data_IF_497561352773
#
_entry.id   IF_497561352773
#
_cell.length_a   1.000
_cell.length_b   1.000
_cell.length_c   1.000
_cell.angle_alpha   90.00
_cell.angle_beta   90.00
_cell.angle_gamma   90.00
#
_symmetry.space_group_name_H-M   'P 1'
#
loop_
_entity.id
_entity.type
_entity.pdbx_description
1 polymer ?
#
# COMPACT_ATOMS: atom_id res chain seq x y z
N UNK A 1 -4.75 -2.14 3.61
CA UNK A 1 -3.89 -3.29 2.91
C UNK A 1 -2.00 -2.47 3.11
N UNK A 2 -0.78 -3.38 3.85
CA UNK A 2 0.51 -2.74 3.94
C UNK A 2 0.82 -4.25 3.44
N UNK A 3 2.13 -3.94 3.12
CA UNK A 3 3.27 -5.16 2.05
C UNK A 3 4.10 -4.60 2.79
N UNK A 4 4.92 -5.49 4.06
CA UNK A 4 6.30 -5.56 4.03
C UNK A 4 7.46 -5.93 2.78
N UNK A 5 8.35 -5.79 2.20
CA UNK A 5 9.12 -6.67 1.47
C UNK A 5 10.64 -6.93 2.41
N UNK A 6 10.91 -7.96 2.74
CA UNK A 6 12.58 -7.88 2.92
C UNK A 6 13.02 -8.20 2.17
N UNK A 7 14.34 -7.67 1.30
CA UNK A 7 15.50 -8.21 0.39
C UNK A 7 16.54 -8.88 1.00
N UNK A 8 16.67 -10.74 1.33
CA UNK A 8 17.61 -11.43 1.84
C UNK A 8 18.59 -11.34 0.90
N UNK A 9 20.07 -11.77 1.09
CA UNK A 9 20.62 -12.66 0.34
C UNK A 9 20.81 -12.74 -0.89
N UNK A 10 19.84 -14.10 -0.43
CA UNK A 10 19.23 -15.19 -1.68
C UNK A 10 17.76 -15.11 -2.06
N UNK A 11 17.28 -14.12 -1.39
CA UNK A 11 15.85 -13.95 -1.91
C UNK A 11 14.79 -12.87 -1.38
N UNK A 12 13.70 -12.73 -1.93
CA UNK A 12 12.82 -11.55 -1.73
C UNK A 12 11.38 -12.03 -0.75
N UNK A 13 11.21 -11.78 0.22
CA UNK A 13 9.93 -12.30 0.89
C UNK A 13 9.02 -11.00 1.48
N UNK A 14 7.97 -11.93 1.00
CA UNK A 14 6.71 -10.19 1.09
C UNK A 14 5.54 -11.10 2.10
N UNK A 15 4.88 -9.74 3.42
CA UNK A 15 4.51 -10.11 3.92
C UNK A 15 3.09 -9.17 4.28
N UNK A 16 2.04 -9.54 3.73
CA UNK A 16 0.82 -8.75 4.16
C UNK A 16 0.05 -8.43 5.13
N UNK A 17 -0.54 -7.21 5.60
CA UNK A 17 -0.97 -7.09 6.62
C UNK A 17 -2.38 -5.93 6.21
N UNK A 18 -3.60 -6.17 7.62
CA UNK A 18 -4.52 -5.22 7.14
C UNK A 18 -4.52 -3.78 7.87
N UNK A 19 -3.89 -3.70 8.80
CA UNK A 19 -3.61 -2.65 9.69
C UNK A 19 -2.03 -1.97 9.63
N UNK A 20 -2.16 -0.85 10.01
CA UNK A 20 -0.56 -0.15 9.66
C UNK A 20 0.16 -0.14 10.82
N UNK A 21 -0.60 -0.55 11.96
CA UNK A 21 0.57 -0.50 13.35
C UNK A 21 0.98 -2.13 13.32
N UNK A 22 0.22 -3.23 13.25
CA UNK A 22 0.51 -4.30 13.12
C UNK A 22 2.17 -4.19 12.04
N UNK A 23 1.92 -3.87 10.81
CA UNK A 23 2.58 -3.69 9.87
C UNK A 23 4.39 -3.34 10.57
N UNK A 24 4.14 -1.95 11.40
CA UNK A 24 4.74 -1.24 11.22
C UNK A 24 5.80 -1.86 12.93
N UNK A 25 4.93 -2.67 13.72
CA UNK A 25 5.63 -3.52 14.53
C UNK A 25 6.49 -4.84 14.03
N UNK A 26 6.42 -5.61 13.17
CA UNK A 26 7.23 -6.48 12.34
C UNK A 26 8.11 -5.36 11.21
N UNK A 27 7.68 -4.98 10.84
CA UNK A 27 9.39 -3.51 9.92
C UNK A 27 10.07 -3.50 11.25
N UNK A 28 9.90 -2.97 12.41
CA UNK A 28 10.54 -2.52 13.06
C UNK A 28 11.49 -3.73 13.79
N UNK A 29 11.27 -4.87 14.36
CA UNK A 29 11.66 -6.46 14.62
C UNK A 29 12.96 -6.82 13.47
N UNK A 30 12.17 -6.14 12.12
CA UNK A 30 13.27 -7.31 10.85
C UNK A 30 14.91 -6.47 10.66
N UNK A 31 15.52 -7.22 10.94
CA UNK A 31 16.51 -6.78 10.33
C UNK A 31 17.15 -7.14 8.76
N UNK A 32 17.55 -6.27 8.06
CA UNK A 32 18.29 -6.57 6.89
C UNK A 32 17.77 -5.45 5.89
N UNK A 33 17.79 -5.30 4.68
CA UNK A 33 16.98 -4.36 3.68
C UNK A 33 15.34 -4.68 3.95
N UNK A 34 14.76 -3.55 4.54
CA UNK A 34 13.35 -3.61 4.61
C UNK A 34 12.69 -2.61 4.07
N UNK A 35 11.60 -2.63 2.84
CA UNK A 35 10.26 -1.54 2.45
C UNK A 35 8.98 -2.04 2.97
N UNK A 36 8.85 -1.11 3.77
CA UNK A 36 6.75 -0.73 4.04
C UNK A 36 6.52 -0.25 3.16
N UNK A 37 5.45 -0.45 2.40
CA UNK A 37 4.42 0.47 1.71
C UNK A 37 2.82 -0.27 1.82
N UNK A 38 1.98 1.03 2.12
CA UNK A 38 0.60 1.16 1.61
C UNK A 38 0.55 0.80 0.69
N UNK A 39 -0.95 -0.29 0.46
CA UNK A 39 -1.81 -0.28 -0.70
C UNK A 39 -2.79 0.03 -0.76
N UNK A 40 -2.83 1.00 -1.59
CA UNK A 40 -4.42 2.03 -1.95
C UNK A 40 -5.39 1.42 -2.96
N UNK A 41 -5.95 1.03 -2.70
CA UNK A 41 -7.18 0.39 -3.63
C UNK A 41 -8.07 1.99 -4.71
N UNK A 42 -8.41 1.96 -5.29
CA UNK A 42 -9.57 3.02 -6.17
C UNK A 42 -10.44 3.33 -5.17
N UNK A 43 -11.11 2.17 -4.66
CA UNK A 43 -12.32 2.04 -3.54
C UNK A 43 -11.93 2.76 -2.33
N UNK A 44 -10.42 2.82 -1.99
CA UNK A 44 -9.88 3.26 -0.61
C UNK A 44 -10.40 4.79 -0.76
N UNK A 45 -9.90 5.68 -2.38
CA UNK A 45 -10.51 7.10 -2.27
C UNK A 45 -11.89 7.55 -2.07
N UNK A 46 -12.77 6.36 -2.78
CA UNK A 46 -14.25 6.63 -2.18
C UNK A 46 -14.62 6.52 -1.17
N UNK A 47 -14.01 5.49 -0.12
CA UNK A 47 -14.22 5.35 1.28
C UNK A 47 -13.48 6.95 2.06
N UNK A 48 -12.65 7.76 1.60
CA UNK A 48 -11.79 8.51 2.40
C UNK A 48 -11.97 9.42 1.45
N UNK A 49 -13.12 9.77 1.09
CA UNK A 49 -14.32 11.37 0.87
C UNK A 49 -13.46 12.06 -0.40
N UNK A 50 -12.18 11.49 -0.93
CA UNK A 50 -11.54 12.55 -2.14
C UNK A 50 -11.94 12.74 -2.90
N UNK A 51 -13.04 12.17 -3.58
CA UNK A 51 -13.72 12.49 -4.93
C UNK A 51 -14.57 12.90 -4.47
N UNK A 52 -14.58 14.36 -4.70
CA UNK A 52 -15.70 15.12 -5.04
C UNK A 52 -16.03 14.76 -6.77
N UNK A 53 -17.31 14.03 -7.03
CA UNK A 53 -17.44 13.74 -7.68
C UNK A 53 -17.71 14.43 -9.37
N UNK A 54 -17.50 16.19 -8.78
CA UNK A 54 -17.29 16.86 -10.23
C UNK A 54 -16.75 17.03 -11.21
N UNK A 55 -15.18 16.19 -10.91
CA UNK A 55 -13.95 16.33 -11.50
C UNK A 55 -13.90 15.02 -12.74
N UNK A 56 -14.55 14.07 -12.59
CA UNK A 56 -14.80 13.19 -13.57
C UNK A 56 -15.62 13.37 -14.75
N UNK A 57 -15.63 14.39 -14.88
CA UNK A 57 -16.15 14.97 -16.66
C UNK A 57 -15.79 14.02 -17.77
N UNK A 58 -14.09 13.67 -17.33
CA UNK A 58 -13.50 13.27 -18.67
C UNK A 58 -12.02 12.25 -18.01
N UNK A 59 -12.63 11.05 -18.01
CA UNK A 59 -11.67 9.93 -17.89
C UNK A 59 -10.63 10.00 -18.75
N UNK A 60 -9.10 9.92 -18.75
CA UNK A 60 -7.79 10.09 -19.81
C UNK A 60 -8.14 9.01 -20.74
N UNK A 61 -9.03 7.79 -20.78
CA UNK A 61 -9.22 6.84 -21.91
C UNK A 61 -10.41 7.60 -23.00
N UNK A 62 -11.30 8.22 -22.68
CA UNK A 62 -12.37 9.19 -23.61
C UNK A 62 -11.33 9.71 -24.79
N UNK A 63 -11.38 9.44 -25.41
CA UNK A 63 -10.90 9.99 -27.01
C UNK A 63 -12.49 10.48 -27.85
#
# INVERSE_FOLDING_TARGET
>A
MWILTLFLQDSIKMFEYDDKDEARVEFEKADDCKILSEIIHYRDFEKRGKLKTSEVRNPPWKW
#
